data_IF_994761348424
#
_entry.id   IF_994761348424
#
_cell.length_a   1.000
_cell.length_b   1.000
_cell.length_c   1.000
_cell.angle_alpha   90.00
_cell.angle_beta   90.00
_cell.angle_gamma   90.00
#
_symmetry.space_group_name_H-M   'P 1'
#
loop_
_entity.id
_entity.type
_entity.pdbx_description
1 polymer ?
#
# COMPACT_ATOMS: atom_id res chain seq x y z
N UNK A 1 47.64 -5.70 61.92
CA UNK A 1 46.77 -6.71 60.10
C UNK A 1 45.95 -6.28 59.67
N UNK A 2 45.74 -5.31 58.75
CA UNK A 2 44.59 -5.23 58.33
C UNK A 2 44.10 -5.94 56.92
N UNK A 3 43.26 -6.76 57.05
CA UNK A 3 42.73 -7.31 55.70
C UNK A 3 41.75 -6.42 55.05
N UNK A 4 41.92 -5.81 53.66
CA UNK A 4 41.06 -5.41 53.35
C UNK A 4 40.30 -6.36 52.32
N UNK A 5 39.07 -6.29 52.61
CA UNK A 5 38.11 -7.44 51.34
C UNK A 5 37.72 -6.51 50.94
N UNK A 6 37.84 -6.66 49.12
CA UNK A 6 37.40 -5.58 48.28
C UNK A 6 36.40 -6.44 47.80
N UNK A 7 35.16 -5.91 48.36
CA UNK A 7 33.83 -6.76 47.33
C UNK A 7 33.59 -6.44 46.19
N UNK A 8 34.43 -6.91 45.26
CA UNK A 8 33.93 -6.42 43.62
C UNK A 8 31.79 -6.80 43.34
N UNK A 9 31.37 -5.53 43.26
CA UNK A 9 30.19 -5.97 42.86
C UNK A 9 30.13 -5.99 41.40
N UNK A 10 29.80 -6.99 41.23
CA UNK A 10 29.30 -7.53 39.40
C UNK A 10 27.99 -7.10 38.90
N UNK A 11 28.04 -6.08 38.34
CA UNK A 11 26.56 -5.11 37.89
C UNK A 11 26.29 -6.02 37.16
N UNK A 12 25.61 -7.28 36.69
CA UNK A 12 24.87 -7.87 35.82
C UNK A 12 24.06 -7.54 34.87
N UNK A 13 24.38 -6.59 33.84
CA UNK A 13 23.35 -5.71 32.63
C UNK A 13 22.48 -6.67 32.49
N UNK A 14 21.49 -7.05 32.89
CA UNK A 14 20.53 -7.61 31.91
C UNK A 14 20.33 -6.95 31.18
N UNK A 15 20.40 -7.43 29.77
CA UNK A 15 20.06 -6.99 28.92
C UNK A 15 18.91 -7.58 28.25
N UNK A 16 17.79 -6.82 28.49
CA UNK A 16 15.91 -7.28 27.99
C UNK A 16 16.41 -7.40 26.72
N UNK A 17 15.98 -8.66 25.95
CA UNK A 17 15.92 -8.88 24.25
C UNK A 17 14.50 -7.21 24.12
N UNK A 18 14.66 -6.59 23.24
CA UNK A 18 13.98 -5.75 22.65
C UNK A 18 13.27 -6.60 21.92
N UNK A 19 11.35 -6.68 22.46
CA UNK A 19 10.78 -6.85 21.73
C UNK A 19 10.22 -6.37 20.25
N UNK A 20 10.76 -7.24 19.35
CA UNK A 20 10.45 -6.49 18.11
C UNK A 20 9.46 -7.47 17.98
N UNK A 21 8.20 -5.75 17.37
CA UNK A 21 7.01 -6.18 17.40
C UNK A 21 7.46 -7.14 15.82
N UNK A 22 6.61 -8.19 15.57
CA UNK A 22 6.73 -9.00 14.21
C UNK A 22 5.33 -8.40 13.00
N UNK A 23 6.46 -8.32 12.14
CA UNK A 23 5.56 -7.82 11.33
C UNK A 23 4.81 -9.09 10.94
N UNK A 24 3.33 -8.79 10.77
CA UNK A 24 2.18 -9.89 10.17
C UNK A 24 2.81 -10.07 8.82
N UNK A 25 2.36 -11.07 8.04
CA UNK A 25 1.79 -11.24 6.82
C UNK A 25 0.52 -11.00 6.43
N UNK A 26 0.04 -10.02 5.86
CA UNK A 26 -1.24 -10.23 4.90
C UNK A 26 -1.51 -10.60 3.52
N UNK A 27 -2.24 -11.10 3.62
CA UNK A 27 -2.54 -11.71 2.36
C UNK A 27 -4.59 -11.28 1.84
N UNK A 28 -4.31 -10.32 0.38
CA UNK A 28 -4.85 -9.69 0.06
C UNK A 28 -5.41 -10.45 -1.24
N UNK A 29 -6.65 -11.16 -1.29
CA UNK A 29 -7.54 -11.97 -2.50
C UNK A 29 -8.18 -10.58 -3.67
N UNK A 30 -7.69 -10.17 -4.06
CA UNK A 30 -8.10 -8.61 -5.64
C UNK A 30 -8.56 -9.15 -6.56
N UNK A 31 -9.61 -8.86 -6.80
CA UNK A 31 -10.68 -9.41 -8.02
C UNK A 31 -10.95 -7.65 -8.50
N UNK A 32 -10.26 -7.49 -9.71
CA UNK A 32 -10.48 -6.66 -10.97
C UNK A 32 -12.28 -6.70 -11.60
N UNK A 33 -13.14 -6.15 -11.22
CA UNK A 33 -14.36 -6.33 -11.55
C UNK A 33 -14.36 -4.93 -12.66
N UNK A 34 -13.60 -4.26 -12.48
CA UNK A 34 -13.59 -2.86 -13.49
C UNK A 34 -13.26 -3.26 -14.82
N UNK A 35 -13.53 -2.47 -16.23
CA UNK A 35 -13.42 -2.90 -17.47
C UNK A 35 -11.77 -2.58 -17.41
N UNK A 36 -11.24 -1.73 -17.45
CA UNK A 36 -9.51 -1.33 -17.69
C UNK A 36 -8.75 -2.04 -16.69
N UNK A 37 -7.64 -2.53 -17.05
CA UNK A 37 -6.76 -3.45 -16.61
C UNK A 37 -6.33 -2.73 -15.01
N UNK A 38 -5.42 -3.19 -13.88
CA UNK A 38 -4.89 -2.45 -12.65
C UNK A 38 -3.36 -2.44 -13.08
N UNK A 39 -2.84 -1.84 -13.21
CA UNK A 39 -1.24 -1.33 -13.06
C UNK A 39 -0.78 -1.45 -12.07
N UNK A 40 -1.16 -0.80 -10.62
CA UNK A 40 -0.50 -0.84 -9.51
C UNK A 40 -1.20 -0.68 -8.32
N UNK A 41 -1.56 -1.36 -7.18
CA UNK A 41 -2.30 -1.45 -5.85
C UNK A 41 -1.05 -1.05 -4.98
N UNK A 42 -1.07 -0.03 -4.53
CA UNK A 42 -0.35 0.32 -3.33
C UNK A 42 -0.87 0.00 -1.81
N UNK A 43 -0.41 -0.17 -0.84
CA UNK A 43 -0.98 0.06 0.82
C UNK A 43 -0.23 0.33 1.57
N UNK A 44 -1.03 1.77 2.09
CA UNK A 44 0.05 2.62 3.06
C UNK A 44 -0.82 2.97 4.53
N UNK A 45 0.28 2.18 5.61
CA UNK A 45 -0.83 2.54 6.60
C UNK A 45 -1.31 3.90 6.79
N UNK A 46 -2.58 4.43 7.81
CA UNK A 46 -3.41 5.22 7.65
C UNK A 46 -2.60 6.73 7.82
N UNK A 47 -2.09 6.28 8.85
CA UNK A 47 -1.23 7.57 9.20
C UNK A 47 0.17 7.51 8.51
N UNK A 48 0.78 6.69 7.29
CA UNK A 48 2.03 7.27 6.93
C UNK A 48 1.94 7.06 5.70
N UNK A 49 2.77 7.68 4.86
CA UNK A 49 2.97 7.37 3.60
C UNK A 49 4.00 6.81 2.67
N UNK A 50 4.62 5.78 3.65
CA UNK A 50 4.93 4.90 2.88
C UNK A 50 4.06 3.51 1.88
N UNK A 51 3.67 3.75 0.87
CA UNK A 51 3.25 2.93 0.32
C UNK A 51 4.01 1.49 0.11
N UNK A 52 3.28 0.50 0.01
CA UNK A 52 4.34 -1.04 -0.70
C UNK A 52 2.99 -1.70 -1.62
N UNK A 53 3.71 -1.91 -2.85
CA UNK A 53 3.14 -2.05 -3.85
C UNK A 53 2.59 -4.05 -4.12
N UNK A 54 1.87 -4.15 -4.26
CA UNK A 54 1.05 -5.54 -3.92
C UNK A 54 1.36 -6.12 -5.18
N UNK A 55 1.32 -5.62 -6.40
CA UNK A 55 1.00 -6.66 -7.55
C UNK A 55 2.82 -6.87 -7.84
N UNK A 56 3.59 -6.35 -7.20
CA UNK A 56 5.06 -6.71 -7.67
C UNK A 56 5.21 -6.55 -9.15
N UNK A 57 4.31 -5.70 -9.78
CA UNK A 57 4.89 -5.30 -11.19
C UNK A 57 3.84 -5.76 -12.39
N UNK A 58 3.11 -6.70 -11.55
CA UNK A 58 1.98 -7.69 -12.45
C UNK A 58 0.85 -6.71 -13.14
N UNK A 59 0.17 -7.13 -14.18
CA UNK A 59 -0.94 -6.32 -14.29
C UNK A 59 -2.42 -7.11 -14.48
N UNK A 60 -3.38 -6.99 -13.48
CA UNK A 60 -4.32 -7.03 -13.42
C UNK A 60 -5.74 -6.84 -14.01
N UNK A 61 -5.65 -7.78 -15.18
CA UNK A 61 -6.94 -7.54 -16.44
C UNK A 61 -8.20 -7.60 -15.64
N UNK A 62 -8.90 -6.44 -16.31
CA UNK A 62 -10.34 -6.34 -15.97
C UNK A 62 -11.33 -7.53 -16.01
N UNK A 63 -12.52 -7.86 -15.96
CA UNK A 63 -13.69 -8.34 -16.10
C UNK A 63 -13.39 -9.85 -15.19
N UNK A 64 -13.06 -9.43 -14.27
CA UNK A 64 -12.59 -10.52 -13.16
C UNK A 64 -11.28 -11.13 -12.71
N UNK A 65 -10.58 -10.68 -13.58
CA UNK A 65 -9.57 -11.04 -13.07
C UNK A 65 -8.48 -11.20 -11.75
N UNK A 66 -8.31 -11.93 -10.97
CA UNK A 66 -8.22 -12.05 -9.59
C UNK A 66 -6.59 -12.41 -9.49
N UNK A 67 -5.76 -11.68 -8.03
CA UNK A 67 -4.82 -12.26 -8.03
C UNK A 67 -4.69 -12.51 -6.40
N UNK A 68 -3.64 -12.89 -5.74
CA UNK A 68 -3.37 -12.45 -4.04
C UNK A 68 -1.97 -11.71 -3.61
N UNK A 69 -2.27 -10.76 -3.37
CA UNK A 69 -1.05 -9.92 -3.00
C UNK A 69 -0.83 -10.03 -1.46
N UNK A 70 0.60 -10.15 -1.25
CA UNK A 70 1.14 -10.19 -0.07
C UNK A 70 1.78 -8.79 0.66
N UNK A 71 1.35 -8.48 2.02
CA UNK A 71 1.69 -7.18 2.59
C UNK A 71 2.25 -7.82 4.08
N UNK A 72 3.52 -7.68 4.32
CA UNK A 72 4.52 -7.56 5.70
C UNK A 72 3.89 -6.19 6.23
N UNK A 73 3.36 -5.94 7.23
CA UNK A 73 3.03 -4.86 8.01
C UNK A 73 2.64 -5.33 9.66
N UNK A 74 3.03 -4.41 10.75
CA UNK A 74 2.19 -4.81 11.47
C UNK A 74 0.96 -4.09 11.45
N UNK A 75 0.81 -3.12 11.17
CA UNK A 75 -0.57 -2.38 10.88
C UNK A 75 -1.58 -3.12 10.51
N UNK A 76 -2.77 -3.20 10.93
CA UNK A 76 -4.09 -3.81 10.05
C UNK A 76 -4.67 -2.94 9.02
N UNK A 77 -4.82 -1.53 9.63
CA UNK A 77 -5.97 -0.97 9.00
C UNK A 77 -4.79 -0.21 8.00
N UNK A 78 -5.29 0.02 6.59
CA UNK A 78 -4.64 0.60 5.59
C UNK A 78 -5.38 1.48 4.25
N UNK A 79 -4.62 2.34 3.10
CA UNK A 79 -5.35 2.84 2.63
C UNK A 79 -4.96 1.97 1.47
N UNK A 80 -5.75 1.60 0.60
CA UNK A 80 -5.51 1.02 -0.98
C UNK A 80 -5.56 2.23 -1.73
N UNK A 81 -4.39 2.43 -2.40
CA UNK A 81 -4.44 2.96 -3.77
C UNK A 81 -4.17 2.36 -4.93
N UNK A 82 -5.44 2.63 -5.97
CA UNK A 82 -5.52 1.64 -7.00
C UNK A 82 -5.33 2.25 -8.47
N UNK A 83 -4.69 1.97 -8.87
CA UNK A 83 -4.14 2.92 -10.15
C UNK A 83 -4.40 2.03 -11.57
N UNK A 84 -5.14 2.78 -12.61
CA UNK A 84 -5.48 1.70 -13.77
C UNK A 84 -4.81 1.71 -14.95
N UNK A 85 -4.66 1.51 -15.99
CA UNK A 85 -4.22 1.21 -17.25
C UNK A 85 -4.61 2.74 -17.79
N UNK A 86 -5.54 2.86 -17.66
CA UNK A 86 -6.15 4.61 -18.14
C UNK A 86 -5.99 5.85 -17.44
N UNK A 87 -5.18 5.85 -16.33
CA UNK A 87 -4.80 6.79 -15.49
C UNK A 87 -5.53 7.18 -14.68
N UNK A 88 -7.02 6.82 -14.20
CA UNK A 88 -7.61 6.78 -12.78
C UNK A 88 -7.41 6.19 -11.86
N UNK A 89 -7.75 6.70 -11.26
CA UNK A 89 -7.60 5.81 -9.65
C UNK A 89 -8.41 6.08 -8.71
N UNK A 90 -8.29 4.52 -8.02
CA UNK A 90 -9.76 4.62 -7.05
C UNK A 90 -8.69 4.39 -5.64
N UNK A 91 -9.20 4.99 -4.68
CA UNK A 91 -9.03 5.09 -2.73
C UNK A 91 -10.00 4.27 -2.23
N UNK A 92 -9.64 3.22 -1.46
CA UNK A 92 -10.26 2.30 -0.58
C UNK A 92 -9.65 2.77 0.81
N UNK A 93 -10.05 3.56 1.54
CA UNK A 93 -9.53 4.08 2.88
C UNK A 93 -10.07 3.36 4.11
N UNK A 94 -8.78 3.03 5.14
CA UNK A 94 -8.95 2.36 6.07
C UNK A 94 -9.72 1.38 5.79
N UNK A 95 -8.71 0.06 5.08
CA UNK A 95 -9.15 -1.14 4.72
C UNK A 95 -8.52 -2.12 5.76
N UNK A 96 -9.66 -2.41 6.57
CA UNK A 96 -8.86 -3.38 7.65
C UNK A 96 -8.43 -5.01 6.95
N UNK A 97 -7.18 -5.25 6.85
CA UNK A 97 -6.22 -6.24 6.35
C UNK A 97 -6.50 -7.82 7.19
N UNK A 98 -6.54 -7.50 8.84
CA UNK A 98 -6.87 -8.42 9.71
C UNK A 98 -8.00 -9.02 9.70
N UNK A 99 -9.73 -8.19 9.12
CA UNK A 99 -10.89 -8.74 9.10
C UNK A 99 -11.16 -9.44 7.59
N UNK A 100 -10.40 -8.54 6.62
CA UNK A 100 -11.48 -8.52 5.17
C UNK A 100 -10.03 -9.05 4.00
N UNK A 101 -10.54 -10.03 3.44
CA UNK A 101 -8.76 -10.37 3.19
C UNK A 101 -9.08 -10.53 1.69
N UNK A 102 -10.56 -10.06 1.19
CA UNK A 102 -11.23 -9.98 -0.44
C UNK A 102 -11.15 -8.62 -0.58
N UNK A 103 -10.98 -8.30 -1.90
CA UNK A 103 -10.97 -6.65 -1.98
C UNK A 103 -11.76 -6.85 -3.74
N UNK A 104 -13.16 -6.67 -3.66
CA UNK A 104 -13.50 -6.28 -5.16
C UNK A 104 -13.42 -5.06 -6.00
N UNK A 105 -12.51 -4.59 -6.88
CA UNK A 105 -12.33 -3.37 -7.28
C UNK A 105 -13.84 -2.88 -8.57
N UNK A 106 -14.05 -2.06 -7.87
CA UNK A 106 -15.17 -1.77 -8.89
C UNK A 106 -14.96 -0.70 -9.84
N UNK A 107 -16.19 -1.04 -11.07
CA UNK A 107 -15.83 -0.15 -11.97
C UNK A 107 -15.74 1.24 -11.25
N UNK A 108 -14.95 2.35 -12.31
CA UNK A 108 -14.98 3.27 -11.69
C UNK A 108 -16.45 4.30 -12.26
N UNK A 109 -17.11 5.25 -11.82
CA UNK A 109 -18.35 5.81 -12.44
C UNK A 109 -17.84 6.66 -13.08
N UNK A 110 -18.60 7.11 -14.67
CA UNK A 110 -18.30 7.63 -15.58
C UNK A 110 -17.96 9.02 -15.37
N UNK A 111 -16.72 9.66 -16.12
CA UNK A 111 -16.13 10.82 -16.31
C UNK A 111 -17.49 11.35 -16.43
N UNK A 112 -17.24 12.81 -15.57
CA UNK A 112 -18.72 13.94 -16.35
C UNK A 112 -18.21 14.47 -17.27
N UNK A 113 -19.04 15.47 -18.04
CA UNK A 113 -18.45 15.86 -19.07
C UNK A 113 -17.61 17.18 -19.08
N UNK A 114 -17.70 17.81 -17.74
CA UNK A 114 -16.87 18.60 -17.10
C UNK A 114 -15.03 17.75 -17.08
N UNK A 115 -14.99 16.97 -16.45
CA UNK A 115 -13.96 16.22 -16.32
C UNK A 115 -13.22 15.73 -17.72
N UNK A 116 -14.37 15.17 -18.63
CA UNK A 116 -13.48 15.37 -19.77
C UNK A 116 -13.24 16.12 -20.65
N UNK A 117 -13.59 17.09 -20.55
CA UNK A 117 -13.26 18.36 -21.36
C UNK A 117 -11.96 18.86 -20.45
N UNK A 118 -11.62 18.55 -19.02
CA UNK A 118 -10.45 19.19 -18.28
C UNK A 118 -9.33 18.36 -18.62
N UNK A 119 -9.78 16.99 -18.88
CA UNK A 119 -8.65 16.39 -19.41
C UNK A 119 -8.00 16.48 -21.17
N UNK A 120 -9.40 16.58 -21.65
CA UNK A 120 -8.70 16.98 -23.04
C UNK A 120 -7.97 18.12 -23.35
N UNK A 121 -7.96 19.25 -22.63
CA UNK A 121 -7.66 20.45 -22.36
C UNK A 121 -6.03 20.21 -21.88
N UNK A 122 -5.98 19.84 -20.97
CA UNK A 122 -4.63 19.22 -20.32
C UNK A 122 -3.76 18.35 -21.43
N UNK A 123 -4.24 17.66 -21.99
CA UNK A 123 -3.20 16.94 -23.25
C UNK A 123 -3.48 17.53 -24.35
N UNK A 124 -4.04 18.64 -24.41
CA UNK A 124 -3.91 20.08 -25.60
C UNK A 124 -2.93 21.09 -25.23
N UNK A 125 -2.47 21.29 -23.96
CA UNK A 125 -1.05 21.98 -23.56
C UNK A 125 0.15 21.48 -23.27
N UNK A 126 0.24 20.04 -23.29
CA UNK A 126 0.99 19.39 -22.77
C UNK A 126 1.70 19.19 -24.87
N UNK A 127 0.53 18.99 -25.84
CA UNK A 127 1.31 18.39 -26.79
C UNK A 127 2.21 20.22 -27.68
N UNK A 128 1.56 21.21 -27.21
CA UNK A 128 2.45 22.47 -27.73
C UNK A 128 3.63 22.72 -27.64
N UNK A 129 4.32 22.51 -26.10
CA UNK A 129 5.46 22.62 -25.47
C UNK A 129 6.86 21.96 -26.22
N UNK A 130 6.29 21.45 -27.49
CA UNK A 130 7.59 19.81 -27.80
C UNK A 130 7.77 20.80 -29.60
N UNK A 131 7.75 21.69 -30.03
CA UNK A 131 8.70 21.67 -31.30
C UNK A 131 8.96 23.21 -31.39
N UNK A 132 10.62 22.97 -31.08
CA UNK A 132 11.57 23.59 -31.79
C UNK A 132 12.61 23.11 -31.63
#
# INVERSE_FOLDING_TARGET
MSRLSVFALLATVVALPAAHARERTHYLYLVNRAHDAIVSVTASPVDAEDGRELLAGARLAGGGEAVTGQLDSEACVHDLHIAFANGRRALYPAFDLCRQRGLRVMPLPARSREERLASGAARVQGETTGSD
#
